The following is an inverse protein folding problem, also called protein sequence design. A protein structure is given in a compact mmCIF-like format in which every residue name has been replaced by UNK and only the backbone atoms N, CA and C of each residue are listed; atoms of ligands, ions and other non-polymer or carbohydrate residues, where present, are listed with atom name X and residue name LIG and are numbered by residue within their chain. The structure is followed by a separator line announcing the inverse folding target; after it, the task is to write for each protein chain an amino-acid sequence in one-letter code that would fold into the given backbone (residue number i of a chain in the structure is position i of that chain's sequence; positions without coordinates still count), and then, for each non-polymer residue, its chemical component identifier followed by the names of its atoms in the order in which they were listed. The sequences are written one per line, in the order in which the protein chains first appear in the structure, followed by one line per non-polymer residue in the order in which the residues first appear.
data_IF_260199693184
#
_entry.id   IF_260199693184
#
_cell.length_a   1.000
_cell.length_b   1.000
_cell.length_c   1.000
_cell.angle_alpha   90.00
_cell.angle_beta   90.00
_cell.angle_gamma   90.00
#
_symmetry.space_group_name_H-M   'P 1'
#
loop_
_entity.id
_entity.type
_entity.pdbx_description
1 polymer ?
#
# COMPACT_ATOMS: atom_id res chain seq x y z
N UNK A 1 18.09 -13.79 -15.67
CA UNK A 1 16.90 -13.12 -15.19
C UNK A 1 17.55 -11.74 -14.33
N UNK A 2 17.14 -10.65 -14.82
CA UNK A 2 17.06 -9.37 -14.21
C UNK A 2 16.87 -9.12 -13.11
N UNK A 3 17.58 -9.08 -11.85
CA UNK A 3 17.35 -8.69 -10.27
C UNK A 3 16.38 -7.93 -10.00
N UNK A 4 15.08 -8.24 -9.53
CA UNK A 4 14.15 -7.19 -9.70
C UNK A 4 14.43 -7.02 -8.23
N UNK A 5 14.54 -5.56 -8.29
CA UNK A 5 14.73 -4.37 -7.28
C UNK A 5 13.61 -4.26 -6.12
N UNK A 6 13.28 -4.15 -4.86
CA UNK A 6 12.62 -3.99 -4.36
C UNK A 6 11.79 -2.71 -4.28
N UNK A 7 11.01 -2.68 -4.61
CA UNK A 7 10.34 -1.07 -4.29
C UNK A 7 10.21 -0.40 -2.76
N UNK A 8 10.66 0.74 -2.43
CA UNK A 8 11.01 1.28 -1.22
C UNK A 8 9.20 1.87 -0.81
N UNK A 9 8.87 1.50 0.22
CA UNK A 9 7.36 1.94 1.07
C UNK A 9 7.91 2.93 1.94
N UNK A 10 7.57 4.24 1.93
CA UNK A 10 7.82 5.22 2.93
C UNK A 10 6.00 5.58 3.37
N UNK A 11 5.93 5.14 4.87
CA UNK A 11 4.38 5.27 5.43
C UNK A 11 4.54 6.97 6.61
N UNK A 12 3.10 7.46 5.81
CA UNK A 12 2.84 8.81 6.68
C UNK A 12 2.36 8.35 7.19
N UNK A 13 2.21 8.55 8.65
CA UNK A 13 0.94 8.85 9.59
C UNK A 13 0.46 9.75 10.42
N UNK A 14 1.41 10.79 10.03
CA UNK A 14 0.84 12.35 10.74
C UNK A 14 -0.04 12.66 10.02
N UNK A 15 -0.79 13.36 9.92
CA UNK A 15 -1.90 14.42 8.83
C UNK A 15 -1.48 15.73 8.93
N UNK A 16 -0.99 16.33 7.79
CA UNK A 16 -0.19 17.49 7.10
C UNK A 16 1.11 17.43 6.88
N UNK A 17 1.80 16.18 6.89
CA UNK A 17 3.04 16.06 6.62
C UNK A 17 3.55 16.07 5.59
N UNK A 18 4.23 17.06 5.11
CA UNK A 18 4.54 17.83 3.65
C UNK A 18 5.82 16.99 2.96
N UNK A 19 5.70 16.02 1.75
CA UNK A 19 6.56 15.11 1.56
C UNK A 19 7.14 15.57 0.19
N UNK A 20 8.58 16.17 -0.17
CA UNK A 20 8.53 16.38 -1.22
C UNK A 20 8.87 14.80 -2.20
N UNK A 21 8.14 14.60 -3.44
CA UNK A 21 7.80 13.61 -4.48
C UNK A 21 8.53 13.75 -5.58
N UNK A 22 9.85 13.19 -6.13
CA UNK A 22 10.12 13.05 -7.08
C UNK A 22 9.44 12.60 -8.43
N UNK A 23 9.75 12.60 -9.08
CA UNK A 23 9.39 12.07 -10.46
C UNK A 23 9.10 10.44 -10.63
N UNK A 24 10.21 9.46 -9.80
CA UNK A 24 10.23 7.92 -9.78
C UNK A 24 9.21 8.02 -8.43
N UNK A 25 8.55 8.79 -7.48
CA UNK A 25 7.65 8.31 -6.61
C UNK A 25 6.39 8.00 -6.78
N UNK A 26 5.86 6.80 -6.21
CA UNK A 26 4.57 7.19 -6.67
C UNK A 26 3.64 7.48 -5.42
N UNK A 27 2.07 7.71 -4.85
CA UNK A 27 1.79 8.20 -3.79
C UNK A 27 0.89 7.46 -3.50
N UNK A 28 0.32 6.61 -2.70
CA UNK A 28 -1.06 5.90 -2.45
C UNK A 28 -1.45 6.76 -1.23
N UNK A 29 -2.81 7.70 -0.91
CA UNK A 29 -3.66 7.45 -0.02
C UNK A 29 -4.32 6.68 0.76
N UNK A 30 -4.48 5.84 1.47
CA UNK A 30 -5.22 5.35 2.07
C UNK A 30 -6.17 6.04 2.94
N UNK A 31 -7.65 5.71 2.48
CA UNK A 31 -8.86 6.40 2.65
C UNK A 31 -8.80 6.44 4.23
N UNK A 32 -9.75 7.11 5.24
CA UNK A 32 -10.56 6.52 6.62
C UNK A 32 -11.53 5.14 6.52
N UNK A 33 -12.02 5.36 5.48
CA UNK A 33 -12.71 3.68 5.63
C UNK A 33 -13.52 3.98 3.69
N UNK A 34 -13.86 2.91 3.52
CA UNK A 34 -14.35 2.69 1.79
C UNK A 34 -15.68 3.92 1.68
N UNK A 35 -16.15 4.44 2.70
CA UNK A 35 -17.72 5.38 2.61
C UNK A 35 -19.10 4.22 2.65
N UNK A 36 -19.15 2.65 2.98
CA UNK A 36 -20.39 2.59 2.54
C UNK A 36 -20.92 2.01 3.86
N UNK A 37 -20.76 3.24 5.40
CA UNK A 37 -21.50 3.37 6.12
C UNK A 37 -21.48 2.14 7.51
N UNK A 38 -20.60 1.36 7.11
CA UNK A 38 -19.91 0.73 8.21
C UNK A 38 -18.56 0.54 8.48
N UNK A 39 -18.16 0.17 9.37
CA UNK A 39 -16.60 -0.10 8.98
C UNK A 39 -15.99 -1.12 8.12
N UNK A 40 -15.07 -0.67 8.06
CA UNK A 40 -14.43 -2.09 6.79
C UNK A 40 -14.04 -3.22 7.51
N UNK A 41 -14.36 -4.67 6.55
CA UNK A 41 -13.81 -5.88 7.69
C UNK A 41 -15.01 -5.78 8.29
N UNK A 42 -15.34 -5.19 9.08
CA UNK A 42 -16.67 -5.66 10.23
C UNK A 42 -18.00 -6.16 10.12
N UNK A 43 -18.54 -5.28 8.81
CA UNK A 43 -19.75 -6.55 8.03
C UNK A 43 -19.82 -6.89 6.47
N UNK A 44 -18.61 -6.23 5.55
CA UNK A 44 -18.46 -6.17 4.44
C UNK A 44 -17.22 -6.73 3.81
N UNK A 45 -16.84 -7.70 3.28
CA UNK A 45 -15.44 -8.40 3.07
C UNK A 45 -15.05 -7.68 1.49
N UNK A 46 -15.83 -6.91 0.70
CA UNK A 46 -15.46 -5.94 -0.33
C UNK A 46 -15.11 -4.65 0.37
N UNK A 47 -15.51 -4.08 1.41
CA UNK A 47 -15.06 -2.95 1.96
C UNK A 47 -13.40 -3.28 2.81
N UNK A 48 -13.34 -4.48 3.66
CA UNK A 48 -11.90 -4.98 3.49
C UNK A 48 -11.06 -4.83 2.59
N UNK A 49 -11.51 -5.30 1.48
CA UNK A 49 -10.62 -5.48 0.55
C UNK A 49 -10.22 -4.03 -0.47
N UNK A 50 -11.17 -3.26 -0.48
CA UNK A 50 -11.35 -2.11 -1.57
C UNK A 50 -10.30 -0.87 -0.24
N UNK A 51 -9.54 -1.46 0.64
CA UNK A 51 -9.03 -0.46 1.78
C UNK A 51 -7.44 -1.06 2.44
N UNK A 52 -7.66 -2.71 2.20
CA UNK A 52 -6.42 -3.32 2.22
C UNK A 52 -5.15 -2.34 1.27
N UNK A 53 -3.79 -2.05 2.10
CA UNK A 53 -2.88 -1.38 1.42
C UNK A 53 -2.19 -2.20 0.29
N UNK A 54 -2.16 -3.64 0.48
CA UNK A 54 -1.98 -4.69 -0.52
C UNK A 54 -2.46 -4.67 -1.67
N UNK A 55 -3.93 -4.84 -1.42
CA UNK A 55 -4.09 -4.99 -3.02
C UNK A 55 -3.98 -3.29 -3.45
N UNK A 56 -4.27 -2.22 -2.97
CA UNK A 56 -3.83 -1.13 -3.49
C UNK A 56 -2.37 -0.89 -4.05
N UNK A 57 -1.81 -1.36 -3.63
CA UNK A 57 0.12 -1.58 -4.18
C UNK A 57 -0.15 -2.32 -4.94
N UNK A 58 -0.61 -3.61 -5.35
CA UNK A 58 -0.72 -5.05 -6.14
C UNK A 58 -1.32 -3.87 -7.41
N UNK A 59 -2.68 -3.48 -7.43
CA UNK A 59 -3.24 -2.57 -8.47
C UNK A 59 -2.28 -1.66 -8.92
N UNK A 60 -1.47 -0.81 -8.06
CA UNK A 60 -0.50 -0.01 -8.97
C UNK A 60 0.79 -0.31 -9.36
N UNK A 61 1.38 -1.30 -9.05
CA UNK A 61 2.34 -2.26 -9.45
C UNK A 61 2.05 -2.58 -11.22
N UNK A 62 0.61 -3.45 -10.94
CA UNK A 62 0.22 -4.14 -12.91
C UNK A 62 -0.46 -2.91 -13.34
N UNK A 63 -1.00 -1.51 -13.21
CA UNK A 63 -1.04 -0.38 -14.07
C UNK A 63 0.09 0.16 -14.81
N UNK A 64 1.41 0.10 -13.87
CA UNK A 64 2.66 0.54 -14.10
C UNK A 64 3.18 -0.60 -15.20
N UNK A 65 3.46 -1.97 -14.79
CA UNK A 65 3.85 -2.79 -15.66
C UNK A 65 2.85 -3.16 -17.39
N UNK A 66 1.25 -2.63 -17.02
CA UNK A 66 0.92 -2.70 -18.04
C UNK A 66 0.87 -0.88 -19.02
N UNK A 67 1.66 -0.34 -18.59
CA UNK A 67 1.63 1.32 -19.30
C UNK A 67 0.79 1.98 -18.56
N UNK A 68 -0.31 1.69 -18.08
CA UNK A 68 -1.29 2.75 -17.51
C UNK A 68 -0.60 3.48 -16.47
N UNK A 69 0.14 3.81 -15.92
CA UNK A 69 0.40 4.51 -15.02
C UNK A 69 1.93 4.73 -15.56
N UNK A 70 2.47 5.96 -14.75
CA UNK A 70 4.06 5.84 -15.02
C UNK A 70 4.78 4.87 -14.34
N UNK A 71 5.97 4.40 -14.86
CA UNK A 71 6.92 3.43 -13.81
C UNK A 71 7.85 4.15 -12.34
N UNK A 72 7.48 3.87 -11.27
CA UNK A 72 7.89 4.25 -9.92
C UNK A 72 9.30 3.36 -9.71
N UNK A 73 9.99 3.48 -8.82
CA UNK A 73 10.88 2.58 -7.81
C UNK A 73 10.71 3.12 -6.87
N UNK A 74 10.31 4.15 -6.00
CA UNK A 74 9.80 4.14 -4.86
C UNK A 74 8.19 4.70 -4.33
N UNK A 75 7.31 4.18 -3.49
CA UNK A 75 6.42 4.47 -2.79
C UNK A 75 5.93 5.31 -1.95
N UNK A 76 4.88 6.51 -1.55
CA UNK A 76 4.68 6.66 0.00
C UNK A 76 3.62 6.26 -0.51
N UNK A 77 3.19 5.74 1.17
CA UNK A 77 1.83 5.11 1.37
C UNK A 77 1.27 6.42 2.64
N UNK A 78 0.59 7.10 2.33
CA UNK A 78 -0.10 7.99 3.05
C UNK A 78 -1.23 7.63 4.09
N UNK A 79 -1.14 6.75 5.35
CA UNK A 79 -1.64 6.42 5.86
C UNK A 79 -2.53 7.53 7.46
N UNK A 80 -2.46 8.75 7.07
CA UNK A 80 -2.81 9.66 8.19
C UNK A 80 -4.44 9.64 8.28
N UNK A 81 -4.88 8.86 7.70
CA UNK A 81 -6.49 9.10 7.58
C UNK A 81 -6.99 7.42 8.38
N UNK A 82 -5.74 6.93 8.44
CA UNK A 82 -6.66 5.47 8.58
C UNK A 82 -6.82 5.19 10.00
N UNK A 83 -7.30 4.44 11.21
CA UNK A 83 -8.19 4.62 12.16
C UNK A 83 -6.71 3.58 12.92
N UNK A 84 -6.24 2.45 11.95
CA UNK A 84 -5.65 1.86 12.60
C UNK A 84 -4.09 1.32 11.79
N UNK A 85 -3.40 1.93 12.25
CA UNK A 85 -2.17 2.21 11.38
C UNK A 85 -1.36 0.43 11.82
N UNK A 86 -1.32 0.18 12.57
CA UNK A 86 -0.69 -0.92 13.14
C UNK A 86 -0.79 -2.41 11.88
N UNK A 87 -2.01 -2.21 11.82
CA UNK A 87 -2.98 -3.60 9.99
C UNK A 87 -1.65 -3.16 9.57
N UNK A 88 -1.89 -1.49 9.27
CA UNK A 88 -1.02 -0.94 7.57
C UNK A 88 0.81 -1.48 7.73
N UNK A 89 1.26 -1.60 8.80
CA UNK A 89 2.55 -1.88 9.31
C UNK A 89 2.31 -3.51 9.53
N UNK A 90 1.76 -4.23 9.81
CA UNK A 90 1.72 -5.72 9.89
C UNK A 90 1.07 -6.06 8.17
N UNK A 91 0.88 -5.12 7.62
CA UNK A 91 0.79 -5.99 5.72
C UNK A 91 1.74 -5.78 5.30
N UNK A 92 2.67 -4.41 5.60
CA UNK A 92 3.80 -4.27 5.33
C UNK A 92 4.79 -4.73 5.00
N UNK A 93 4.95 -5.65 6.68
CA UNK A 93 5.93 -6.22 7.07
C UNK A 93 5.63 -7.56 6.73
N UNK A 94 4.51 -8.15 6.10
CA UNK A 94 4.04 -9.79 5.94
C UNK A 94 3.49 -10.17 7.17
N UNK A 95 3.36 -9.51 8.51
CA UNK A 95 2.57 -10.36 9.77
C UNK A 95 1.38 -10.57 9.25
N UNK A 96 0.96 -10.12 8.25
CA UNK A 96 -0.75 -10.58 7.78
C UNK A 96 -0.25 -11.96 7.19
N UNK A 97 -2.14 -12.96 7.31
CA UNK A 97 -1.50 -13.77 6.61
C UNK A 97 -2.00 -13.76 5.17
N UNK A 98 -1.12 -14.51 3.99
CA UNK A 98 -1.66 -14.39 2.58
C UNK A 98 -2.84 -14.75 2.26
N UNK A 99 -3.54 -14.83 1.89
CA UNK A 99 -5.42 -14.80 1.30
C UNK A 99 -4.87 -14.58 -0.11
N UNK A 100 -4.45 -14.36 -0.74
CA UNK A 100 -4.01 -14.18 -2.19
C UNK A 100 -2.74 -14.15 -2.96
N UNK A 101 -2.92 -14.44 -4.33
CA UNK A 101 -1.60 -14.35 -4.80
C UNK A 101 -0.45 -13.08 -5.30
N UNK A 102 -1.57 -11.94 -5.12
CA UNK A 102 -1.26 -10.63 -4.65
C UNK A 102 -0.61 -10.49 -3.49
N UNK A 103 -0.82 -10.77 -2.31
CA UNK A 103 -0.04 -10.39 -1.25
C UNK A 103 1.36 -11.43 -1.23
N UNK A 104 1.67 -12.27 -2.15
CA UNK A 104 2.43 -12.64 -2.31
C UNK A 104 3.62 -11.82 -3.16
N UNK A 105 2.95 -11.05 -4.36
CA UNK A 105 4.08 -10.19 -4.91
C UNK A 105 3.99 -9.39 -4.10
N UNK A 106 3.45 -8.22 -3.47
CA UNK A 106 3.23 -7.42 -2.90
C UNK A 106 4.91 -7.49 -1.73
N UNK A 107 4.80 -8.72 -0.94
CA UNK A 107 6.08 -8.88 0.08
C UNK A 107 6.80 -9.21 -0.63
N UNK A 108 7.18 -9.19 -1.91
CA UNK A 108 8.52 -9.59 -2.53
C UNK A 108 8.70 -8.44 -3.54
N UNK A 109 7.62 -7.28 -3.80
CA UNK A 109 8.13 -6.48 -4.63
C UNK A 109 7.79 -4.90 -3.84
N UNK A 110 8.01 -5.25 -2.25
CA UNK A 110 8.07 -3.78 -1.50
C UNK A 110 8.36 -4.95 -0.13
N UNK A 111 8.99 -2.98 0.46
CA UNK A 111 9.42 -3.41 1.42
C UNK A 111 9.24 -1.70 2.34
N UNK A 112 9.04 -1.89 3.64
CA UNK A 112 8.50 -0.66 3.98
C UNK A 112 10.01 -0.01 4.85
N UNK A 113 10.18 0.90 4.16
CA UNK A 113 11.79 1.87 4.31
C UNK A 113 11.65 2.47 5.91
N UNK A 114 12.55 2.20 6.46
CA UNK A 114 12.78 3.06 8.27
C UNK A 114 11.85 2.56 8.92
N UNK A 115 11.78 1.07 8.80
CA UNK A 115 10.66 -0.25 10.34
C UNK A 115 12.46 -1.25 10.63
N UNK A 116 13.39 -0.38 11.51
CA UNK A 116 14.28 -1.10 12.02
C UNK A 116 14.03 -1.27 13.91
#
# INVERSE_FOLDING_TARGET
MSRIEPIAVTLITEPGRLLALDGDTALLRLPANSGHGHEDGGQCIACAMRTDVRALLFDMLEGAKQGLRPAFSKVVVDASAVKDVSVVIAALTGKLPAQALRDHTVARMFYLAGAA
#
